data_IF_890896219833
#
_entry.id   IF_890896219833
#
_cell.length_a   1.000
_cell.length_b   1.000
_cell.length_c   1.000
_cell.angle_alpha   90.00
_cell.angle_beta   90.00
_cell.angle_gamma   90.00
#
_symmetry.space_group_name_H-M   'P 1'
#
loop_
_entity.id
_entity.type
_entity.pdbx_description
1 polymer ?
#
# COMPACT_ATOMS: atom_id res chain seq x y z
N UNK A 1 33.96 5.60 -20.24
CA UNK A 1 33.17 6.69 -19.62
C UNK A 1 31.75 6.20 -19.75
N UNK A 2 31.24 5.53 -21.19
CA UNK A 2 29.51 5.16 -21.00
C UNK A 2 29.36 4.31 -19.78
N UNK A 3 29.92 3.24 -19.85
CA UNK A 3 29.70 1.89 -18.96
C UNK A 3 29.12 2.40 -17.77
N UNK A 4 29.62 3.40 -16.67
CA UNK A 4 29.63 3.82 -15.20
C UNK A 4 27.72 4.04 -15.35
N UNK A 5 27.25 4.97 -16.12
CA UNK A 5 26.03 5.18 -16.85
C UNK A 5 24.66 4.08 -16.61
N UNK A 6 24.90 3.18 -17.42
CA UNK A 6 24.53 1.48 -17.87
C UNK A 6 24.45 1.30 -16.68
N UNK A 7 25.64 0.32 -16.08
CA UNK A 7 25.52 -0.11 -14.52
C UNK A 7 24.67 -0.01 -13.88
N UNK A 8 24.99 1.49 -13.42
CA UNK A 8 24.49 2.22 -12.26
C UNK A 8 22.76 1.91 -12.14
N UNK A 9 22.21 2.03 -13.02
CA UNK A 9 20.59 2.13 -13.57
C UNK A 9 19.84 0.89 -13.51
N UNK A 10 20.51 -0.38 -14.15
CA UNK A 10 20.36 -1.62 -14.36
C UNK A 10 19.45 -2.12 -13.51
N UNK A 11 19.75 -1.87 -12.19
CA UNK A 11 18.73 -2.70 -11.05
C UNK A 11 17.54 -1.67 -10.76
N UNK A 12 17.21 -0.46 -11.59
CA UNK A 12 15.76 0.36 -11.30
C UNK A 12 14.50 -0.66 -12.28
N UNK A 13 14.82 -0.88 -13.68
CA UNK A 13 13.33 -2.13 -14.01
C UNK A 13 13.41 -3.17 -13.33
N UNK A 14 14.23 -4.00 -12.73
CA UNK A 14 14.33 -4.56 -12.00
C UNK A 14 13.32 -4.41 -10.54
N UNK A 15 13.68 -3.36 -9.82
CA UNK A 15 12.89 -2.92 -8.85
C UNK A 15 11.84 -2.44 -9.17
N UNK A 16 11.25 -1.88 -10.05
CA UNK A 16 9.62 -1.61 -10.49
C UNK A 16 9.05 -2.69 -10.67
N UNK A 17 9.93 -3.60 -11.43
CA UNK A 17 8.83 -5.38 -11.28
C UNK A 17 8.73 -5.39 -10.08
N UNK A 18 9.59 -5.77 -8.98
CA UNK A 18 9.22 -6.36 -7.61
C UNK A 18 8.41 -5.64 -7.34
N UNK A 19 8.40 -3.78 -7.08
CA UNK A 19 7.54 -3.33 -6.83
C UNK A 19 5.76 -3.80 -7.40
N UNK A 20 5.57 -3.63 -8.03
CA UNK A 20 4.79 -4.17 -9.28
C UNK A 20 3.83 -6.06 -8.01
N UNK A 21 4.84 -6.72 -8.17
CA UNK A 21 4.65 -7.93 -7.64
C UNK A 21 4.41 -8.07 -6.23
N UNK A 22 4.90 -7.40 -5.91
CA UNK A 22 4.33 -6.43 -4.07
C UNK A 22 3.10 -6.18 -4.13
N UNK A 23 2.85 -5.31 -4.76
CA UNK A 23 1.38 -5.24 -5.18
C UNK A 23 0.45 -6.30 -5.38
N UNK A 24 0.83 -7.25 -6.27
CA UNK A 24 -0.11 -8.03 -6.57
C UNK A 24 -0.67 -9.31 -5.88
N UNK A 25 0.35 -9.11 -4.51
CA UNK A 25 0.01 -9.95 -3.02
C UNK A 25 -1.16 -9.26 -2.62
N UNK A 26 -2.29 -9.68 -2.92
CA UNK A 26 -3.81 -9.33 -2.33
C UNK A 26 -3.64 -10.14 -0.65
N UNK A 27 -3.10 -9.91 0.02
CA UNK A 27 -2.92 -10.16 1.57
C UNK A 27 -4.50 -10.13 2.33
N UNK A 28 -5.34 -9.14 2.16
CA UNK A 28 -6.94 -9.44 2.35
C UNK A 28 -7.47 -10.62 1.68
N UNK A 29 -6.93 -11.16 0.55
CA UNK A 29 -7.62 -12.55 -0.05
C UNK A 29 -7.11 -13.99 0.53
N UNK A 30 -5.92 -13.80 1.51
CA UNK A 30 -5.05 -14.27 1.93
C UNK A 30 -5.68 -14.69 3.36
N UNK A 31 -5.95 -13.43 4.20
CA UNK A 31 -6.52 -13.62 5.61
C UNK A 31 -8.12 -14.03 5.64
N UNK A 32 -8.34 -13.72 4.16
CA UNK A 32 -9.78 -14.07 4.58
C UNK A 32 -10.49 -15.60 3.77
N UNK A 33 -9.20 -16.00 3.47
CA UNK A 33 -9.26 -17.73 2.95
C UNK A 33 -9.01 -18.49 4.22
N UNK A 34 -7.95 -18.11 4.92
CA UNK A 34 -7.56 -18.47 6.20
C UNK A 34 -8.85 -18.31 7.30
N UNK A 35 -9.42 -17.47 6.95
CA UNK A 35 -10.67 -17.25 8.12
C UNK A 35 -11.81 -18.46 7.36
N UNK A 36 -11.62 -19.02 6.22
CA UNK A 36 -12.70 -19.89 5.94
C UNK A 36 -13.84 -18.85 4.95
N UNK A 37 -13.62 -18.03 4.56
CA UNK A 37 -14.57 -16.76 3.79
C UNK A 37 -13.69 -16.76 2.70
N UNK A 38 -14.64 -16.09 1.45
CA UNK A 38 -14.05 -15.24 0.47
C UNK A 38 -14.69 -13.73 0.37
N UNK A 39 -13.81 -13.43 0.79
CA UNK A 39 -13.93 -11.70 0.75
C UNK A 39 -14.96 -11.00 -0.32
N UNK A 40 -14.53 -11.15 -1.66
CA UNK A 40 -14.89 -11.06 -2.76
C UNK A 40 -16.67 -11.22 -2.80
N UNK A 41 -17.25 -12.33 -2.24
CA UNK A 41 -18.29 -12.30 -2.04
C UNK A 41 -19.21 -11.62 -0.81
N UNK A 42 -18.60 -10.93 0.13
CA UNK A 42 -19.06 -10.39 1.29
C UNK A 42 -19.01 -8.39 1.33
N UNK A 43 -19.81 -8.34 1.78
CA UNK A 43 -19.97 -7.01 1.79
C UNK A 43 -19.89 -5.72 1.07
N UNK A 44 -18.43 -5.09 0.66
CA UNK A 44 -18.08 -4.45 -0.57
C UNK A 44 -17.48 -5.52 -1.15
N UNK A 45 -17.14 -6.45 -1.07
CA UNK A 45 -16.29 -7.19 -2.15
C UNK A 45 -14.74 -6.93 -2.13
N UNK A 46 -14.65 -6.03 -1.60
CA UNK A 46 -13.28 -5.65 -1.66
C UNK A 46 -12.17 -6.08 -0.56
N UNK A 47 -10.74 -6.81 -1.12
CA UNK A 47 -9.98 -7.14 -0.14
C UNK A 47 -9.60 -6.49 0.75
N UNK A 48 -10.01 -5.11 0.79
CA UNK A 48 -8.89 -4.30 1.55
C UNK A 48 -9.79 -4.48 3.04
N UNK A 49 -8.55 -3.88 3.80
CA UNK A 49 -8.59 -3.95 5.72
C UNK A 49 -9.63 -3.70 5.95
N UNK A 50 -10.91 -2.99 5.42
CA UNK A 50 -11.75 -2.03 6.15
C UNK A 50 -13.22 -3.14 5.35
N UNK A 51 -13.03 -3.88 4.92
CA UNK A 51 -14.12 -4.70 4.56
C UNK A 51 -13.88 -5.91 5.37
N UNK A 52 -12.85 -6.29 5.55
CA UNK A 52 -12.09 -7.63 6.61
C UNK A 52 -12.41 -7.38 7.74
N UNK A 53 -12.68 -6.16 8.35
CA UNK A 53 -12.55 -5.37 9.26
C UNK A 53 -14.66 -5.86 9.62
N UNK A 54 -14.88 -5.42 9.29
CA UNK A 54 -16.52 -5.49 9.43
C UNK A 54 -17.28 -6.86 8.91
N UNK A 55 -16.80 -7.29 8.21
CA UNK A 55 -16.76 -8.73 7.60
C UNK A 55 -16.52 -10.02 8.06
N UNK A 56 -15.32 -9.67 8.77
CA UNK A 56 -14.42 -10.76 9.04
C UNK A 56 -14.08 -10.90 10.98
N UNK A 57 -13.47 -10.32 10.75
CA UNK A 57 -13.43 -9.59 12.16
C UNK A 57 -12.33 -8.34 12.41
N UNK A 58 -12.45 -7.92 13.66
CA UNK A 58 -11.71 -6.37 13.65
C UNK A 58 -9.91 -6.92 13.80
N UNK A 59 -9.72 -7.46 14.10
CA UNK A 59 -8.09 -8.14 14.27
C UNK A 59 -7.53 -8.59 12.62
N UNK A 60 -8.34 -9.32 12.12
CA UNK A 60 -8.11 -9.55 10.76
C UNK A 60 -8.06 -8.59 9.79
N UNK A 61 -8.88 -7.25 9.89
CA UNK A 61 -8.69 -6.07 9.34
C UNK A 61 -7.41 -5.61 9.73
N UNK A 62 -7.58 -5.33 10.94
CA UNK A 62 -5.88 -4.12 11.25
C UNK A 62 -4.66 -5.04 11.05
N UNK A 63 -4.89 -6.39 10.82
CA UNK A 63 -3.62 -7.57 10.33
C UNK A 63 -3.55 -7.11 8.86
N UNK A 64 -4.38 -6.99 7.77
CA UNK A 64 -4.15 -6.56 6.82
C UNK A 64 -3.92 -4.98 6.53
N UNK A 65 -4.63 -4.47 7.21
CA UNK A 65 -3.98 -2.92 6.94
C UNK A 65 -2.28 -2.91 7.42
N UNK A 66 -1.86 -3.18 8.95
CA UNK A 66 -0.62 -3.50 8.28
C UNK A 66 0.45 -4.22 7.44
N UNK A 67 0.22 -5.23 7.23
CA UNK A 67 0.05 -5.83 6.27
C UNK A 67 0.38 -4.98 4.75
N UNK A 68 -0.64 -4.04 4.38
CA UNK A 68 -0.50 -3.60 3.28
C UNK A 68 0.44 -2.33 3.57
N UNK A 69 0.53 -1.72 4.44
CA UNK A 69 0.81 -0.75 4.99
C UNK A 69 2.72 -0.82 5.26
N UNK A 70 2.89 -1.84 5.64
CA UNK A 70 4.46 -2.76 5.19
C UNK A 70 5.22 -2.84 3.74
N UNK A 71 3.61 -3.33 2.78
CA UNK A 71 4.47 -3.43 1.67
C UNK A 71 4.90 -2.25 0.91
N UNK A 72 3.87 -1.05 1.51
CA UNK A 72 4.40 0.60 0.63
C UNK A 72 5.49 1.02 1.07
N UNK A 73 5.98 0.44 2.59
CA UNK A 73 6.73 0.98 3.17
C UNK A 73 8.23 0.54 2.87
N UNK A 74 7.75 -0.85 2.56
CA UNK A 74 9.05 -1.63 2.04
C UNK A 74 9.50 -1.31 0.62
N UNK A 75 8.88 -0.81 -0.51
CA UNK A 75 8.70 -0.70 -1.32
C UNK A 75 9.68 1.30 -1.46
N UNK A 76 9.60 1.84 -0.61
CA UNK A 76 10.44 3.48 -0.72
C UNK A 76 11.07 3.93 0.06
N UNK A 77 10.80 3.13 1.50
CA UNK A 77 11.99 3.23 2.73
C UNK A 77 13.56 2.95 2.49
N UNK A 78 14.16 1.38 1.54
CA UNK A 78 15.02 1.43 1.12
C UNK A 78 15.50 2.62 0.12
N UNK A 79 14.72 3.40 -0.41
CA UNK A 79 15.21 4.03 -1.43
C UNK A 79 15.63 4.97 -1.17
N UNK A 80 14.60 6.21 0.59
CA UNK A 80 14.98 6.89 0.93
C UNK A 80 16.40 7.14 1.80
N UNK A 81 16.58 5.70 2.44
CA UNK A 81 17.85 5.75 3.23
C UNK A 81 19.21 5.62 2.02
N UNK A 82 18.85 5.32 0.91
CA UNK A 82 19.95 5.00 0.36
C UNK A 82 20.03 6.52 -0.74
N UNK A 83 19.56 7.35 -0.14
CA UNK A 83 19.45 8.97 -1.03
C UNK A 83 19.15 8.84 -2.51
N UNK A 84 17.85 7.97 -2.65
CA UNK A 84 17.88 7.70 -4.21
C UNK A 84 17.25 8.58 -4.78
N UNK A 85 17.24 9.06 -6.24
CA UNK A 85 16.50 10.50 -6.51
C UNK A 85 15.14 10.00 -6.61
N UNK A 86 14.19 10.53 -6.39
CA UNK A 86 12.69 11.26 -5.92
C UNK A 86 11.91 10.26 -7.10
N UNK A 87 12.16 10.53 -8.04
CA UNK A 87 11.56 9.76 -9.79
C UNK A 87 11.22 8.44 -9.67
N UNK A 88 12.28 7.88 -8.60
CA UNK A 88 12.35 6.57 -8.67
C UNK A 88 11.45 6.32 -7.66
N UNK A 89 11.23 7.02 -6.39
CA UNK A 89 10.48 6.39 -5.42
C UNK A 89 8.95 6.60 -5.90
N UNK A 90 8.57 7.63 -6.54
CA UNK A 90 7.40 7.69 -7.58
C UNK A 90 7.11 6.96 -8.78
N UNK A 91 8.08 6.65 -9.43
CA UNK A 91 7.58 5.24 -10.43
C UNK A 91 7.58 3.97 -9.96
N UNK A 92 8.07 3.82 -8.32
CA UNK A 92 7.72 2.65 -6.95
C UNK A 92 6.63 2.38 -6.81
N UNK A 93 6.16 3.83 -6.17
CA UNK A 93 4.82 3.81 -5.87
C UNK A 93 3.64 3.61 -6.70
N UNK A 94 3.97 4.30 -7.99
CA UNK A 94 3.27 3.81 -9.52
C UNK A 94 2.98 2.79 -9.81
N UNK A 95 4.12 1.94 -9.59
CA UNK A 95 4.35 0.16 -9.91
C UNK A 95 3.68 -0.17 -8.95
N UNK A 96 3.74 -0.14 -7.41
CA UNK A 96 3.00 -0.28 -6.55
C UNK A 96 1.66 -0.92 -6.16
N UNK A 97 1.62 0.52 -6.59
CA UNK A 97 -0.34 1.01 -7.26
C UNK A 97 -0.99 0.28 -8.07
N UNK A 98 -0.43 0.38 -9.07
CA UNK A 98 -1.03 -0.34 -10.78
C UNK A 98 -1.22 -1.99 -10.07
N UNK A 99 -0.05 -2.83 -9.42
CA UNK A 99 -0.43 -4.04 -8.66
C UNK A 99 -0.97 -4.23 -7.93
N UNK A 100 -1.34 -3.26 -6.91
CA UNK A 100 -2.61 -3.43 -6.12
C UNK A 100 -3.68 -4.12 -6.55
N UNK A 101 -3.95 -2.82 -7.40
CA UNK A 101 -5.46 -2.32 -8.05
C UNK A 101 -5.97 -3.50 -9.26
N UNK A 102 -4.66 -3.59 -10.22
CA UNK A 102 -4.75 -4.36 -11.53
C UNK A 102 -4.58 -6.02 -11.40
N UNK A 103 -5.06 -6.63 -11.06
CA UNK A 103 -4.17 -8.13 -11.11
C UNK A 103 -4.14 -8.98 -12.69
N UNK A 104 -3.26 -9.55 -13.00
CA UNK A 104 -2.90 -10.25 -14.24
C UNK A 104 -4.46 -11.51 -14.24
N UNK A 105 -4.75 -11.18 -15.66
CA UNK A 105 -4.73 -10.46 -16.91
C UNK A 105 -5.59 -9.37 -17.00
N UNK A 106 -4.88 -8.07 -16.06
CA UNK A 106 -5.86 -7.07 -16.43
C UNK A 106 -6.72 -6.72 -16.06
N UNK A 107 -7.53 -7.51 -14.71
CA UNK A 107 -8.56 -7.26 -13.92
C UNK A 107 -8.46 -6.06 -12.91
N UNK A 108 -9.56 -4.94 -12.91
CA UNK A 108 -9.14 -4.39 -12.06
C UNK A 108 -10.14 -4.79 -10.94
N UNK A 109 -9.30 -5.58 -9.85
CA UNK A 109 -10.21 -6.95 -8.78
C UNK A 109 -9.56 -6.36 -7.65
N UNK A 110 -8.53 -5.52 -7.28
CA UNK A 110 -7.82 -5.24 -6.53
C UNK A 110 -8.30 -4.27 -5.01
N UNK A 111 -7.55 -3.89 -3.96
CA UNK A 111 -8.08 -3.52 -3.06
C UNK A 111 -7.91 -1.98 -3.25
N UNK A 112 -8.10 -0.93 -2.74
CA UNK A 112 -8.47 0.59 -2.55
C UNK A 112 -6.81 1.08 -2.89
N UNK A 113 -6.21 0.59 -1.82
CA UNK A 113 -4.74 0.53 -1.73
C UNK A 113 -4.59 1.53 -0.76
N UNK A 114 -5.24 2.12 0.06
CA UNK A 114 -4.79 3.48 0.97
C UNK A 114 -3.60 2.99 2.31
N UNK A 115 -3.85 1.63 2.44
CA UNK A 115 -2.89 1.55 3.46
C UNK A 115 -1.51 1.31 2.97
N UNK A 116 -1.56 0.87 1.72
CA UNK A 116 -0.14 0.49 0.75
C UNK A 116 0.55 1.94 0.41
N UNK A 117 -0.73 2.92 -0.12
CA UNK A 117 -0.24 4.69 -0.15
C UNK A 117 0.39 4.80 1.03
N UNK A 118 -0.39 4.96 1.87
CA UNK A 118 0.02 5.46 3.57
C UNK A 118 1.64 4.93 3.93
N UNK A 119 1.91 3.80 3.99
CA UNK A 119 3.10 3.09 3.69
C UNK A 119 4.16 3.22 3.51
N UNK A 120 3.78 3.47 1.88
CA UNK A 120 4.96 4.22 1.18
C UNK A 120 4.85 5.78 1.20
N UNK A 121 4.17 6.63 1.53
CA UNK A 121 4.20 7.95 2.10
C UNK A 121 5.38 8.03 3.13
N UNK A 122 4.98 7.57 4.40
CA UNK A 122 5.28 7.30 5.23
C UNK A 122 7.13 7.09 5.30
N UNK A 123 7.56 5.95 3.90
CA UNK A 123 8.48 5.45 3.88
C UNK A 123 9.54 6.83 2.92
N UNK A 124 8.31 7.50 2.14
CA UNK A 124 9.15 8.56 1.60
C UNK A 124 9.60 10.15 2.38
N UNK A 125 8.74 10.18 2.97
CA UNK A 125 8.68 11.25 4.08
C UNK A 125 8.29 11.11 5.37
N UNK A 126 9.16 10.55 6.13
CA UNK A 126 8.74 9.92 7.34
C UNK A 126 8.61 11.24 8.60
N UNK A 127 8.80 12.15 8.49
CA UNK A 127 8.60 13.18 9.16
C UNK A 127 7.33 13.48 8.91
N UNK A 128 6.79 14.03 7.36
CA UNK A 128 5.67 14.57 7.06
C UNK A 128 4.33 13.20 7.61
N UNK A 129 4.54 12.21 7.35
CA UNK A 129 3.91 10.92 7.80
C UNK A 129 3.43 11.61 9.73
N UNK A 130 4.63 11.49 10.38
CA UNK A 130 4.13 11.50 11.71
C UNK A 130 3.55 13.29 12.12
N UNK A 131 3.27 14.16 11.12
CA UNK A 131 2.26 15.27 11.33
C UNK A 131 1.07 15.04 10.93
N UNK A 132 0.71 14.03 10.26
CA UNK A 132 -0.35 13.54 9.46
C UNK A 132 -1.46 12.21 9.91
N UNK A 133 -0.52 11.86 11.06
CA UNK A 133 -0.97 10.75 11.87
C UNK A 133 -1.82 10.97 12.96
N UNK A 134 -2.00 12.48 13.99
CA UNK A 134 -2.79 12.97 14.79
C UNK A 134 -3.90 13.76 14.46
N UNK A 135 -4.27 14.26 13.38
CA UNK A 135 -5.51 14.69 12.84
C UNK A 135 -6.44 13.58 11.89
N UNK A 136 -5.32 12.57 11.34
CA UNK A 136 -6.42 11.82 11.07
C UNK A 136 -6.34 10.65 11.87
N UNK A 137 -5.98 10.37 12.71
CA UNK A 137 -6.44 9.23 14.41
C UNK A 137 -7.95 9.91 14.71
N UNK A 138 -7.50 11.38 14.80
CA UNK A 138 -8.69 12.49 15.27
C UNK A 138 -9.97 12.34 14.61
N UNK A 139 -9.84 12.39 12.79
CA UNK A 139 -10.69 12.04 11.90
C UNK A 139 -11.79 10.33 12.29
N UNK A 140 -10.49 9.77 12.53
CA UNK A 140 -10.75 8.31 12.98
C UNK A 140 -12.18 8.32 13.97
N UNK A 141 -11.73 8.44 15.03
CA UNK A 141 -11.99 9.00 16.28
C UNK A 141 -13.52 9.47 16.32
N UNK A 142 -13.46 10.45 15.45
CA UNK A 142 -14.55 10.99 15.39
C UNK A 142 -16.07 10.71 14.63
N UNK A 143 -15.29 10.03 13.21
CA UNK A 143 -16.30 10.00 12.33
C UNK A 143 -16.55 8.39 12.31
N UNK A 144 -15.71 7.76 13.07
CA UNK A 144 -15.48 6.32 13.19
C UNK A 144 -15.66 4.98 11.70
N UNK A 145 -15.23 5.68 10.44
CA UNK A 145 -15.16 5.73 9.06
C UNK A 145 -13.90 5.61 8.48
N UNK A 146 -13.08 4.58 8.74
CA UNK A 146 -11.49 4.71 8.15
C UNK A 146 -11.20 4.94 6.87
N UNK A 147 -12.17 4.89 5.77
CA UNK A 147 -12.31 5.53 4.09
C UNK A 147 -12.24 7.14 4.39
N UNK A 148 -12.65 7.76 5.39
CA UNK A 148 -12.74 9.51 5.80
C UNK A 148 -10.79 9.49 6.22
N UNK A 149 -10.53 8.63 6.95
CA UNK A 149 -9.21 9.06 7.85
C UNK A 149 -7.95 8.39 6.28
N UNK A 150 -8.38 8.10 5.55
CA UNK A 150 -7.49 7.17 4.77
C UNK A 150 -7.53 8.52 3.72
N UNK A 151 -8.63 9.26 3.09
CA UNK A 151 -8.49 10.30 2.17
C UNK A 151 -7.90 11.77 2.81
N UNK A 152 -8.59 12.09 4.06
CA UNK A 152 -7.48 13.13 5.30
C UNK A 152 -5.75 13.32 5.51
N UNK A 153 -5.13 11.87 5.40
CA UNK A 153 -3.89 11.53 5.72
C UNK A 153 -3.28 12.23 4.58
N UNK A 154 -3.81 12.38 3.32
CA UNK A 154 -3.35 12.77 1.89
C UNK A 154 -3.62 14.15 1.63
N UNK A 155 -4.53 14.78 1.94
CA UNK A 155 -4.81 16.30 1.82
C UNK A 155 -3.90 17.59 3.45
N UNK A 156 -3.15 16.63 3.83
CA UNK A 156 -2.51 17.47 5.29
C UNK A 156 -1.16 17.31 4.69
#
# INVERSE_FOLDING_TARGET
>A
INNIFFDTYLWIPLWIILCYLVGVAQLGDVVSKLSGLNIRNVGTGNPGASNIFYEISPLAGITVFFLDLCKGLAVTLPLTLTDQPSWISSLSILSLMSGHQIRFPFRISGGTGMAAGMGATIGVIPLGALIAIPPAATILLLTKRPSYTGVSAFII
#
